data_IF_097044115509
#
_entry.id   IF_097044115509
#
_cell.length_a   1.000
_cell.length_b   1.000
_cell.length_c   1.000
_cell.angle_alpha   90.00
_cell.angle_beta   90.00
_cell.angle_gamma   90.00
#
_symmetry.space_group_name_H-M   'P 1'
#
loop_
_entity.id
_entity.type
_entity.pdbx_description
1 polymer ?
#
# COMPACT_ATOMS: atom_id res chain seq x y z
N UNK A 1 -45.81 30.92 24.64
CA UNK A 1 -45.25 29.16 24.53
C UNK A 1 -43.67 29.39 24.44
N UNK A 2 -43.16 28.83 25.74
CA UNK A 2 -41.53 28.88 25.35
C UNK A 2 -41.15 27.23 26.27
N UNK A 3 -41.04 26.60 25.51
CA UNK A 3 -40.02 24.94 25.45
C UNK A 3 -38.76 25.18 25.15
N UNK A 4 -38.06 25.89 26.53
CA UNK A 4 -36.39 25.34 26.31
C UNK A 4 -35.98 23.74 26.75
N UNK A 5 -35.35 23.61 25.79
CA UNK A 5 -34.54 21.87 26.10
C UNK A 5 -33.88 22.32 26.50
N UNK A 6 -33.87 21.06 27.47
CA UNK A 6 -31.93 21.32 28.47
C UNK A 6 -30.95 20.55 27.61
N UNK A 7 -30.11 21.23 28.04
CA UNK A 7 -28.70 20.24 27.02
C UNK A 7 -28.24 19.50 28.20
N UNK A 8 -28.45 18.18 26.99
CA UNK A 8 -27.74 16.84 28.04
C UNK A 8 -26.43 16.97 27.09
N UNK A 9 -25.21 16.59 28.85
CA UNK A 9 -24.19 16.69 28.96
C UNK A 9 -23.17 15.97 30.26
N UNK A 10 -23.58 14.67 29.98
CA UNK A 10 -22.86 13.74 31.46
C UNK A 10 -21.54 13.39 30.79
N UNK A 11 -20.85 14.06 31.33
CA UNK A 11 -19.20 13.63 30.58
C UNK A 11 -18.56 12.75 32.12
N UNK A 12 -18.38 11.10 31.62
CA UNK A 12 -17.28 10.34 32.51
C UNK A 12 -17.26 9.46 31.68
N UNK A 13 -15.64 9.98 31.03
CA UNK A 13 -14.98 8.38 30.42
C UNK A 13 -14.17 8.21 31.94
N UNK A 14 -14.34 7.07 32.48
CA UNK A 14 -13.30 6.54 33.28
C UNK A 14 -12.00 6.06 32.60
N UNK A 15 -11.31 6.70 32.51
CA UNK A 15 -9.65 5.85 32.47
C UNK A 15 -9.54 5.29 33.35
N UNK A 16 -9.36 3.72 32.61
CA UNK A 16 -8.00 2.77 33.29
C UNK A 16 -8.52 1.61 32.63
N UNK A 17 -7.01 1.53 31.92
CA UNK A 17 -6.40 0.12 32.39
C UNK A 17 -5.10 0.14 30.97
N UNK A 18 -3.66 0.28 31.64
CA UNK A 18 -2.69 -0.01 30.80
C UNK A 18 -2.54 -1.60 31.16
N UNK A 19 -2.84 -2.94 30.59
CA UNK A 19 -2.08 -4.30 30.86
C UNK A 19 -1.87 -5.06 29.57
N UNK A 20 -0.60 -5.36 29.90
CA UNK A 20 -0.23 -6.30 28.93
C UNK A 20 1.36 -5.89 28.17
N UNK A 21 2.22 -6.03 28.39
CA UNK A 21 3.01 -6.24 27.34
C UNK A 21 3.13 -7.63 27.29
N UNK A 22 2.31 -8.42 25.96
CA UNK A 22 2.24 -9.43 25.91
C UNK A 22 3.73 -9.61 24.97
N UNK A 23 4.71 -10.54 25.03
CA UNK A 23 6.13 -10.65 24.53
C UNK A 23 5.37 -12.08 23.87
N UNK A 24 5.30 -11.64 22.27
CA UNK A 24 5.44 -12.46 21.03
C UNK A 24 6.80 -12.93 20.80
N UNK A 25 7.01 -14.26 21.58
CA UNK A 25 7.36 -15.39 20.61
C UNK A 25 6.45 -15.61 19.43
N UNK A 26 7.12 -14.60 18.24
CA UNK A 26 7.14 -15.19 17.32
C UNK A 26 7.91 -16.05 16.17
N UNK A 27 7.52 -16.77 16.13
CA UNK A 27 8.58 -18.43 15.10
C UNK A 27 8.69 -17.37 13.64
N UNK A 28 9.78 -17.71 13.97
CA UNK A 28 10.81 -16.70 12.78
C UNK A 28 10.29 -17.36 11.71
N UNK A 29 9.93 -16.79 10.73
CA UNK A 29 9.20 -17.25 9.44
C UNK A 29 10.77 -17.80 8.66
N UNK A 30 11.15 -18.80 8.63
CA UNK A 30 11.68 -19.89 8.32
C UNK A 30 11.60 -19.33 6.51
N UNK A 31 12.62 -18.62 5.69
CA UNK A 31 12.56 -17.64 4.59
C UNK A 31 12.00 -18.55 3.30
N UNK A 32 12.13 -19.37 3.34
CA UNK A 32 11.64 -20.55 2.43
C UNK A 32 10.09 -20.71 1.86
N UNK A 33 10.40 -19.80 1.19
CA UNK A 33 8.41 -19.56 0.31
C UNK A 33 8.78 -20.24 -0.38
N UNK A 34 8.19 -21.48 -0.49
CA UNK A 34 7.63 -22.24 -1.74
C UNK A 34 7.32 -21.52 -2.75
N UNK A 35 7.91 -20.89 -4.12
CA UNK A 35 7.66 -19.96 -5.48
C UNK A 35 7.21 -21.16 -6.10
N UNK A 36 5.80 -21.60 -5.91
CA UNK A 36 5.00 -21.90 -7.26
C UNK A 36 5.22 -21.44 -8.14
N UNK A 37 5.96 -22.02 -9.30
CA UNK A 37 5.89 -21.80 -10.73
C UNK A 37 4.61 -21.50 -10.85
N UNK A 38 4.14 -20.25 -10.92
CA UNK A 38 2.92 -20.52 -11.88
C UNK A 38 3.01 -20.38 -12.91
N UNK A 39 2.03 -20.76 -13.93
CA UNK A 39 2.51 -21.20 -15.38
C UNK A 39 2.98 -19.75 -16.06
N UNK A 40 3.96 -19.67 -16.78
CA UNK A 40 3.88 -18.34 -17.49
C UNK A 40 2.91 -17.76 -18.71
N UNK A 41 1.91 -17.20 -17.62
CA UNK A 41 1.16 -16.51 -18.55
C UNK A 41 2.27 -16.03 -19.33
N UNK A 42 1.99 -15.94 -20.85
CA UNK A 42 2.24 -15.27 -21.99
C UNK A 42 3.15 -14.21 -21.65
N UNK A 43 3.97 -13.92 -22.31
CA UNK A 43 5.06 -12.79 -21.38
C UNK A 43 4.39 -11.76 -20.99
N UNK A 44 3.53 -11.87 -19.94
CA UNK A 44 3.02 -10.21 -19.47
C UNK A 44 3.83 -8.98 -19.63
N UNK A 45 2.99 -8.32 -20.28
CA UNK A 45 3.67 -7.04 -21.05
C UNK A 45 3.45 -5.58 -19.64
N UNK A 46 4.14 -5.57 -18.91
CA UNK A 46 4.27 -4.81 -17.54
C UNK A 46 4.98 -3.38 -18.09
N UNK A 47 4.21 -2.62 -17.31
CA UNK A 47 4.20 -0.85 -17.21
C UNK A 47 4.50 -0.43 -15.67
N UNK A 48 6.14 0.40 -15.69
CA UNK A 48 6.37 0.69 -13.76
C UNK A 48 5.88 2.10 -14.49
N UNK A 49 5.03 2.42 -12.96
CA UNK A 49 4.40 3.86 -12.96
C UNK A 49 4.27 4.55 -11.46
N UNK A 50 5.18 5.85 -11.60
CA UNK A 50 4.47 6.35 -9.91
C UNK A 50 3.16 6.69 -10.01
N UNK A 51 2.31 6.26 -9.00
CA UNK A 51 0.87 6.76 -8.59
C UNK A 51 0.37 8.45 -8.31
N UNK A 52 1.49 8.99 -8.01
CA UNK A 52 1.63 10.42 -7.80
C UNK A 52 1.70 11.01 -8.94
N UNK A 53 2.48 10.51 -10.26
CA UNK A 53 2.46 11.99 -11.09
C UNK A 53 2.19 11.25 -12.62
N UNK A 54 1.72 9.98 -11.96
CA UNK A 54 1.55 8.85 -13.42
C UNK A 54 2.41 9.00 -14.22
N UNK A 55 4.01 9.42 -14.11
CA UNK A 55 4.96 9.05 -14.90
C UNK A 55 5.20 7.52 -14.84
N UNK A 56 5.68 6.94 -16.04
CA UNK A 56 6.33 5.54 -16.45
C UNK A 56 7.65 5.53 -16.43
N UNK A 57 8.44 4.45 -15.84
CA UNK A 57 9.97 4.41 -15.77
C UNK A 57 10.00 4.34 -17.33
N UNK A 58 11.61 4.69 -18.15
CA UNK A 58 11.12 5.00 -19.53
C UNK A 58 12.76 4.60 -19.70
N UNK A 59 13.38 3.64 -20.69
CA UNK A 59 14.56 3.20 -21.16
C UNK A 59 14.77 3.26 -22.24
N UNK A 60 14.45 4.85 -22.75
CA UNK A 60 14.92 5.05 -23.73
C UNK A 60 16.62 5.71 -24.26
N UNK A 61 16.78 5.94 -25.75
CA UNK A 61 18.36 6.59 -25.56
C UNK A 61 18.80 7.33 -24.73
N UNK A 62 18.16 8.59 -23.96
CA UNK A 62 18.56 9.17 -23.09
C UNK A 62 18.68 8.44 -21.28
N UNK A 63 18.48 7.11 -21.81
CA UNK A 63 19.12 6.28 -20.81
C UNK A 63 17.84 6.52 -19.04
N UNK A 64 17.58 5.27 -18.22
CA UNK A 64 16.91 5.18 -17.44
C UNK A 64 16.05 6.08 -16.76
N UNK A 65 14.88 6.27 -16.51
CA UNK A 65 14.42 7.56 -15.85
C UNK A 65 12.71 7.44 -16.09
N UNK A 66 12.51 8.36 -15.27
CA UNK A 66 10.74 8.44 -15.38
C UNK A 66 10.31 9.60 -16.71
N UNK A 67 9.47 9.07 -17.57
CA UNK A 67 8.93 9.91 -18.46
C UNK A 67 7.04 10.00 -18.48
N UNK A 68 6.65 10.93 -18.91
CA UNK A 68 5.19 10.97 -18.89
C UNK A 68 4.84 9.76 -19.93
N UNK A 69 3.85 8.94 -19.57
CA UNK A 69 3.21 7.69 -19.87
C UNK A 69 3.14 7.87 -21.58
N UNK A 70 3.65 6.89 -22.30
CA UNK A 70 3.58 6.94 -24.05
C UNK A 70 3.18 5.37 -24.23
N UNK A 71 3.21 4.50 -23.34
CA UNK A 71 2.91 3.13 -23.51
C UNK A 71 4.01 2.39 -25.26
N UNK A 72 4.85 3.30 -25.08
CA UNK A 72 6.33 2.40 -25.59
C UNK A 72 6.92 1.34 -25.84
N UNK A 73 7.83 0.80 -26.63
CA UNK A 73 8.80 -0.47 -26.14
C UNK A 73 9.53 0.28 -25.01
N UNK A 74 9.96 1.73 -25.13
CA UNK A 74 11.00 2.47 -23.85
C UNK A 74 10.22 2.07 -22.51
N UNK A 75 9.06 1.95 -22.38
CA UNK A 75 8.08 1.78 -21.20
C UNK A 75 7.70 0.61 -20.99
N UNK A 76 8.21 -0.39 -21.62
CA UNK A 76 7.47 -2.28 -21.91
C UNK A 76 8.44 -2.83 -21.48
N UNK A 77 8.12 -3.49 -20.34
CA UNK A 77 8.76 -4.74 -19.59
C UNK A 77 8.42 -6.12 -19.89
N UNK A 78 9.19 -7.26 -19.69
CA UNK A 78 8.92 -8.55 -19.81
C UNK A 78 10.15 -9.43 -18.44
#
# INVERSE_FOLDING_TARGET
MRRAFVVLASAACPSTAVAGVASADAPARDGSRTVSAGTDSAAAVEHYGNMATGGCLDDSEYGLRVMVRAYNRYQTWR
#
